data_IF_910741601758
#
_entry.id   IF_910741601758
#
_cell.length_a   1.000
_cell.length_b   1.000
_cell.length_c   1.000
_cell.angle_alpha   90.00
_cell.angle_beta   90.00
_cell.angle_gamma   90.00
#
_symmetry.space_group_name_H-M   'P 1'
#
loop_
_entity.id
_entity.type
_entity.pdbx_description
1 polymer ?
#
# COMPACT_ATOMS: atom_id res chain seq x y z
N UNK A 1 14.33 -22.51 16.76
CA UNK A 1 15.18 -21.62 16.62
C UNK A 1 15.50 -21.17 15.20
N UNK A 2 15.47 -22.32 14.12
CA UNK A 2 16.01 -21.18 12.99
C UNK A 2 15.17 -20.75 11.95
N UNK A 3 14.01 -20.41 12.52
CA UNK A 3 12.67 -19.10 11.88
C UNK A 3 12.79 -18.34 12.45
N UNK A 4 13.59 -17.80 13.88
CA UNK A 4 13.82 -16.45 14.28
C UNK A 4 14.60 -15.46 13.73
N UNK A 5 15.70 -16.19 12.66
CA UNK A 5 16.63 -15.38 12.02
C UNK A 5 16.00 -14.80 10.86
N UNK A 6 15.07 -15.08 9.85
CA UNK A 6 14.90 -14.47 8.99
C UNK A 6 13.92 -13.39 9.20
N UNK A 7 13.16 -13.34 10.18
CA UNK A 7 12.24 -12.77 10.90
C UNK A 7 12.73 -11.80 11.30
N UNK A 8 13.62 -12.08 12.60
CA UNK A 8 14.75 -10.70 12.83
C UNK A 8 15.56 -10.17 12.05
N UNK A 9 15.85 -10.81 10.92
CA UNK A 9 16.80 -10.15 9.35
C UNK A 9 15.18 -8.69 9.09
N UNK A 10 14.01 -9.59 8.94
CA UNK A 10 13.53 -8.77 7.94
C UNK A 10 12.90 -7.27 8.94
N UNK A 11 12.81 -7.69 10.68
CA UNK A 11 12.45 -6.65 11.48
C UNK A 11 13.53 -5.68 10.97
N UNK A 12 14.46 -6.06 11.19
CA UNK A 12 15.97 -4.87 11.12
C UNK A 12 15.64 -4.11 9.75
N UNK A 13 15.52 -4.58 8.64
CA UNK A 13 15.29 -3.93 6.92
C UNK A 13 14.15 -3.51 7.45
N UNK A 14 13.02 -3.30 8.02
CA UNK A 14 11.83 -2.84 8.18
C UNK A 14 11.57 -1.67 9.31
N UNK A 15 12.86 -1.66 10.53
CA UNK A 15 12.86 -0.53 11.63
C UNK A 15 13.65 0.25 10.72
N UNK A 16 15.22 0.20 9.55
CA UNK A 16 15.78 0.63 9.06
C UNK A 16 15.09 1.51 8.21
N UNK A 17 14.24 1.44 7.15
CA UNK A 17 13.30 1.64 6.25
C UNK A 17 12.41 2.89 7.12
N UNK A 18 11.50 2.38 7.97
CA UNK A 18 10.85 3.39 8.86
C UNK A 18 11.58 4.11 9.35
N UNK A 19 12.49 4.37 9.82
CA UNK A 19 13.31 5.29 10.79
C UNK A 19 13.70 6.08 9.64
N UNK A 20 14.44 6.20 8.27
CA UNK A 20 14.76 6.64 7.57
C UNK A 20 13.56 7.49 6.76
N UNK A 21 12.85 7.04 6.42
CA UNK A 21 11.38 7.75 6.37
C UNK A 21 10.51 8.31 6.66
N UNK A 22 10.20 7.97 8.33
CA UNK A 22 10.04 8.88 9.25
C UNK A 22 10.98 10.38 9.37
N UNK A 23 12.43 10.00 9.58
CA UNK A 23 13.58 10.99 9.56
C UNK A 23 13.58 12.45 8.37
N UNK A 24 13.05 11.52 7.19
CA UNK A 24 12.31 12.72 5.97
C UNK A 24 11.23 13.58 5.96
N UNK A 25 10.59 12.89 6.60
CA UNK A 25 9.44 13.45 6.86
C UNK A 25 9.57 14.88 8.13
N UNK A 26 10.22 14.86 9.18
CA UNK A 26 10.22 15.15 10.25
C UNK A 26 11.83 15.89 10.13
N UNK A 27 11.95 16.11 8.92
CA UNK A 27 13.36 17.29 8.96
C UNK A 27 12.99 18.46 8.63
N UNK A 28 13.73 19.43 9.41
CA UNK A 28 13.68 20.45 9.27
C UNK A 28 13.31 21.20 7.56
N UNK A 29 14.31 20.98 6.58
CA UNK A 29 13.13 21.10 5.28
C UNK A 29 12.37 20.25 5.22
N UNK A 30 11.21 21.27 4.68
CA UNK A 30 9.65 20.83 3.87
C UNK A 30 9.59 19.39 3.29
N UNK A 31 11.31 19.49 2.28
CA UNK A 31 11.14 18.89 0.80
C UNK A 31 9.94 17.81 0.71
N UNK A 32 9.81 16.53 1.68
CA UNK A 32 9.38 14.84 1.32
C UNK A 32 8.15 15.03 2.01
N UNK A 33 7.64 16.31 2.77
CA UNK A 33 6.19 16.54 3.58
C UNK A 33 5.25 16.34 3.36
N UNK A 34 3.78 15.81 3.41
CA UNK A 34 2.51 16.29 2.83
C UNK A 34 2.58 17.82 2.53
N UNK A 35 1.64 17.92 1.40
CA UNK A 35 1.65 19.53 0.81
C UNK A 35 0.69 20.00 2.32
N UNK A 36 1.05 21.14 2.38
CA UNK A 36 0.68 22.29 3.58
C UNK A 36 0.94 21.60 5.21
N UNK A 37 1.46 21.27 5.20
CA UNK A 37 1.39 20.30 6.53
C UNK A 37 2.28 20.30 7.44
N UNK A 38 1.94 20.17 8.77
CA UNK A 38 3.24 21.20 10.09
C UNK A 38 4.62 19.93 10.27
N UNK A 39 5.44 20.28 10.45
CA UNK A 39 6.86 19.73 10.71
C UNK A 39 6.75 18.20 11.17
N UNK A 40 5.71 18.01 11.88
CA UNK A 40 5.57 16.31 12.52
C UNK A 40 4.32 15.48 11.61
N UNK A 41 4.23 16.00 10.55
CA UNK A 41 3.45 15.80 9.96
C UNK A 41 3.72 14.27 9.05
N UNK A 42 3.38 13.14 9.76
CA UNK A 42 3.45 12.08 8.51
C UNK A 42 2.44 11.63 7.51
N UNK A 43 3.08 11.20 6.38
CA UNK A 43 2.14 10.73 5.21
C UNK A 43 1.43 9.85 5.60
N UNK A 44 0.45 9.84 4.39
CA UNK A 44 -0.88 8.59 5.08
C UNK A 44 -0.27 7.20 4.61
N UNK A 45 0.76 6.93 4.06
CA UNK A 45 1.14 5.52 3.79
C UNK A 45 1.98 5.11 4.86
N UNK A 46 3.02 5.76 5.42
CA UNK A 46 3.37 5.61 6.81
C UNK A 46 2.33 5.61 7.91
N UNK A 47 1.60 5.54 7.97
CA UNK A 47 0.03 5.91 9.09
C UNK A 47 -0.61 4.17 8.93
N UNK A 48 -0.95 4.23 7.81
CA UNK A 48 -0.93 2.79 7.05
C UNK A 48 -0.28 1.70 7.41
N UNK A 49 1.13 2.10 7.12
CA UNK A 49 2.67 1.12 7.44
C UNK A 49 2.38 1.05 8.93
N UNK A 50 2.24 1.70 9.70
CA UNK A 50 2.38 1.43 11.06
C UNK A 50 1.40 0.78 12.03
N UNK A 51 -0.34 1.12 11.12
CA UNK A 51 -1.33 0.17 11.52
C UNK A 51 -1.02 -1.37 11.20
N UNK A 52 -0.57 -1.35 9.94
CA UNK A 52 -0.08 -3.06 9.39
C UNK A 52 0.75 -3.37 10.53
N UNK A 53 2.23 -2.73 11.12
CA UNK A 53 3.01 -3.13 11.97
C UNK A 53 2.37 -3.40 13.38
N UNK A 54 1.77 -2.44 14.21
CA UNK A 54 0.52 -2.86 14.94
C UNK A 54 0.18 -4.23 14.92
N UNK A 55 -0.41 -4.04 13.55
CA UNK A 55 -1.91 -5.99 13.43
C UNK A 55 -0.68 -6.96 13.37
N UNK A 56 0.77 -6.95 12.66
CA UNK A 56 1.31 -7.70 12.52
C UNK A 56 2.17 -7.95 13.93
N UNK A 57 2.48 -6.97 14.89
CA UNK A 57 3.30 -7.31 15.90
C UNK A 57 2.38 -7.95 17.05
N UNK A 58 1.09 -7.52 16.57
CA UNK A 58 0.01 -8.41 17.83
C UNK A 58 -0.25 -9.87 17.57
N UNK A 59 -0.14 -9.96 16.22
CA UNK A 59 -0.17 -11.11 15.42
C UNK A 59 1.07 -11.81 16.27
N UNK A 60 1.86 -11.77 15.96
CA UNK A 60 3.09 -12.64 16.28
C UNK A 60 3.52 -12.49 17.30
N UNK A 61 2.86 -11.46 18.55
CA UNK A 61 3.48 -11.85 20.23
C UNK A 61 2.04 -12.40 20.69
N UNK A 62 1.02 -12.53 20.58
CA UNK A 62 0.05 -13.22 20.87
C UNK A 62 0.23 -14.89 20.47
N UNK A 63 1.15 -14.91 19.09
CA UNK A 63 1.30 -16.05 18.98
C UNK A 63 2.58 -16.96 19.93
N UNK A 64 3.27 -15.55 20.31
CA UNK A 64 4.60 -16.53 20.57
C UNK A 64 4.24 -16.25 22.27
N UNK A 65 3.18 -16.07 23.00
CA UNK A 65 2.86 -15.97 24.54
C UNK A 65 1.82 -16.80 24.40
N UNK A 66 1.73 -17.73 23.46
CA UNK A 66 0.71 -18.81 23.91
C UNK A 66 1.50 -19.89 24.26
N UNK A 67 1.09 -20.56 25.60
CA UNK A 67 1.55 -21.96 25.87
C UNK A 67 0.93 -23.14 24.99
N UNK A 68 1.86 -23.54 24.89
CA UNK A 68 1.02 -25.42 24.15
C UNK A 68 0.45 -25.96 25.24
N UNK A 69 -0.79 -25.42 25.96
CA UNK A 69 -1.39 -26.12 26.51
C UNK A 69 -2.38 -27.67 25.92
N UNK A 70 -2.62 -27.37 24.33
CA UNK A 70 -3.12 -28.06 22.91
C UNK A 70 -2.29 -29.56 23.17
N UNK A 71 -0.54 -29.98 23.57
CA UNK A 71 0.25 -31.18 23.32
C UNK A 71 0.34 -31.22 21.98
N UNK A 72 0.12 -29.81 21.04
CA UNK A 72 0.05 -30.07 19.12
C UNK A 72 1.07 -29.66 18.90
N UNK A 73 2.45 -29.59 19.51
CA UNK A 73 3.85 -29.25 18.81
C UNK A 73 3.86 -28.26 18.31
N UNK A 74 3.25 -27.47 18.90
CA UNK A 74 3.19 -25.98 18.15
C UNK A 74 2.17 -25.72 16.89
N UNK A 75 1.70 -26.67 16.76
CA UNK A 75 1.10 -26.39 15.25
C UNK A 75 0.55 -25.18 15.15
N UNK A 76 -0.38 -25.12 15.97
CA UNK A 76 -1.19 -23.46 15.75
C UNK A 76 -0.11 -22.28 15.47
N UNK A 77 0.61 -22.46 16.61
CA UNK A 77 1.87 -21.46 16.65
C UNK A 77 2.17 -21.22 15.57
N UNK A 78 2.70 -22.05 14.59
CA UNK A 78 3.62 -21.82 13.42
C UNK A 78 2.45 -21.48 12.40
N UNK A 79 0.99 -22.07 12.47
CA UNK A 79 0.40 -21.28 11.66
C UNK A 79 -0.11 -19.58 11.61
N UNK A 80 -0.19 -19.61 12.82
CA UNK A 80 -0.27 -17.76 13.16
C UNK A 80 1.07 -17.20 12.68
N UNK A 81 1.99 -17.46 13.40
CA UNK A 81 3.40 -17.11 12.89
C UNK A 81 3.52 -16.93 11.14
N UNK A 82 2.66 -17.55 10.36
CA UNK A 82 2.69 -18.00 8.66
C UNK A 82 2.07 -16.86 8.20
N UNK A 83 1.03 -16.28 8.80
CA UNK A 83 -0.60 -15.37 8.56
C UNK A 83 0.04 -13.98 8.38
N UNK A 84 0.90 -13.47 8.40
CA UNK A 84 1.34 -11.92 8.93
C UNK A 84 1.43 -11.19 6.99
N UNK A 85 1.75 -12.01 6.31
CA UNK A 85 1.76 -11.63 4.51
C UNK A 85 0.18 -11.45 4.46
N UNK A 86 -0.56 -12.43 4.21
CA UNK A 86 -2.00 -12.66 4.45
C UNK A 86 -2.67 -11.43 4.76
N UNK A 87 -2.30 -11.39 6.11
CA UNK A 87 -3.01 -10.08 7.46
C UNK A 87 -2.52 -8.73 6.62
N UNK A 88 -1.17 -8.36 6.36
CA UNK A 88 -1.09 -7.43 5.07
C UNK A 88 -1.79 -7.06 4.08
N UNK A 89 -2.32 -8.04 3.22
CA UNK A 89 -2.93 -8.33 2.46
C UNK A 89 -4.39 -7.66 2.54
N UNK A 90 -5.06 -8.48 3.55
CA UNK A 90 -6.71 -8.30 4.11
C UNK A 90 -6.45 -6.47 4.47
N UNK A 91 -5.63 -5.98 5.12
CA UNK A 91 -5.82 -4.62 5.71
C UNK A 91 -5.86 -3.58 4.74
N UNK A 92 -4.88 -3.81 3.88
CA UNK A 92 -4.54 -2.94 2.31
C UNK A 92 -5.81 -3.57 1.55
N UNK A 93 -5.99 -4.33 1.19
CA UNK A 93 -7.56 -4.27 0.30
C UNK A 93 -8.58 -4.37 1.08
N UNK A 94 -8.55 -3.78 2.42
CA UNK A 94 -9.57 -2.98 3.43
C UNK A 94 -9.77 -1.96 3.16
N UNK A 95 -7.94 -1.21 3.33
CA UNK A 95 -7.99 0.16 3.05
C UNK A 95 -8.59 0.80 1.77
N UNK A 96 -8.28 -0.17 0.48
CA UNK A 96 -8.36 0.21 -0.60
C UNK A 96 -9.74 0.45 -0.82
N UNK A 97 -10.74 -0.97 -0.53
CA UNK A 97 -12.07 -1.12 -0.75
C UNK A 97 -12.50 0.31 0.06
N UNK A 98 -12.22 0.38 1.37
CA UNK A 98 -12.78 1.80 2.19
C UNK A 98 -12.51 3.19 1.31
N UNK A 99 -11.37 3.06 0.58
CA UNK A 99 -11.12 4.29 -0.05
C UNK A 99 -11.78 4.43 -1.23
N UNK A 100 -12.16 3.49 -2.29
CA UNK A 100 -13.29 3.28 -3.13
C UNK A 100 -14.25 3.39 -3.41
N UNK A 101 -15.11 2.90 -2.32
CA UNK A 101 -16.16 3.41 -1.35
C UNK A 101 -16.71 4.84 -1.13
N UNK A 102 -15.95 5.22 -0.38
CA UNK A 102 -15.92 6.76 -0.24
C UNK A 102 -15.75 7.49 -1.20
N UNK A 103 -14.67 7.31 -2.03
CA UNK A 103 -14.63 8.20 -3.68
C UNK A 103 -15.72 8.01 -4.43
N UNK A 104 -16.46 6.74 -4.32
CA UNK A 104 -17.44 6.47 -5.17
C UNK A 104 -18.67 7.03 -5.08
N UNK A 105 -18.86 7.21 -3.56
CA UNK A 105 -19.90 8.03 -2.96
C UNK A 105 -19.82 9.31 -2.82
N UNK A 106 -18.63 9.86 -3.18
CA UNK A 106 -18.46 11.60 -3.35
C UNK A 106 -18.34 11.81 -2.02
N UNK A 107 -17.56 11.11 -0.76
CA UNK A 107 -17.51 11.39 0.44
C UNK A 107 -16.25 12.53 0.68
N UNK A 108 -16.52 13.70 1.35
CA UNK A 108 -15.87 14.91 0.87
C UNK A 108 -15.02 14.90 2.43
N UNK A 109 -13.77 15.25 2.50
CA UNK A 109 -12.78 14.80 3.38
C UNK A 109 -13.22 16.28 4.65
N UNK A 110 -13.51 15.63 6.06
CA UNK A 110 -14.00 16.66 6.82
C UNK A 110 -12.05 17.22 7.01
N UNK A 111 -11.67 16.24 7.31
CA UNK A 111 -10.02 17.54 7.62
C UNK A 111 -8.93 17.02 6.31
N UNK A 112 -8.17 17.74 6.15
CA UNK A 112 -6.77 17.14 5.51
C UNK A 112 -6.32 15.84 5.92
N UNK A 113 -6.20 15.08 4.66
CA UNK A 113 -5.86 13.21 4.79
C UNK A 113 -4.77 13.62 3.88
N UNK A 114 -3.44 13.71 4.22
CA UNK A 114 -2.00 13.59 3.74
C UNK A 114 -1.96 14.91 2.83
N UNK A 115 -1.80 14.73 1.87
CA UNK A 115 -1.49 16.08 0.38
C UNK A 115 -2.99 16.81 0.77
N UNK A 116 -4.24 16.30 0.59
CA UNK A 116 -5.45 16.78 -0.04
C UNK A 116 -5.83 17.39 1.02
N UNK A 117 -6.44 18.38 0.69
CA UNK A 117 -7.47 19.54 1.82
C UNK A 117 -9.08 18.92 2.11
N UNK A 118 -9.18 19.41 3.01
CA UNK A 118 -10.32 19.45 3.42
C UNK A 118 -11.18 19.30 2.13
N UNK A 119 -13.09 19.28 2.28
CA UNK A 119 -13.54 19.79 1.56
C UNK A 119 -13.37 18.67 -0.07
N UNK A 120 -12.42 18.24 -0.63
CA UNK A 120 -11.84 17.25 -1.21
C UNK A 120 -12.30 15.91 -1.16
N UNK A 121 -13.19 15.29 -2.12
CA UNK A 121 -13.60 13.70 -2.51
C UNK A 121 -12.41 13.31 -2.34
N UNK A 122 -12.63 12.30 -1.30
CA UNK A 122 -11.96 11.17 -0.60
C UNK A 122 -11.11 9.97 -2.47
N UNK A 123 -9.01 10.49 -2.20
CA UNK A 123 -8.85 9.69 -3.02
C UNK A 123 -8.46 7.98 -3.02
N UNK A 124 -8.25 6.92 -4.24
CA UNK A 124 -8.34 5.92 -4.34
C UNK A 124 -7.09 5.56 -3.82
N UNK A 125 -6.85 4.84 -3.06
CA UNK A 125 -5.78 4.22 -2.27
C UNK A 125 -4.18 4.47 -2.62
N UNK A 126 -4.76 4.06 -3.97
CA UNK A 126 -3.42 3.70 -4.85
C UNK A 126 -2.77 5.25 -5.12
N UNK A 127 -3.89 6.54 -5.19
CA UNK A 127 -3.09 8.05 -4.98
C UNK A 127 -1.97 8.02 -4.00
N UNK A 128 -2.61 8.13 -3.16
CA UNK A 128 -1.80 8.55 -1.53
C UNK A 128 -0.47 7.31 -1.66
N UNK A 129 -0.72 5.92 -1.83
CA UNK A 129 0.64 5.12 -1.75
C UNK A 129 1.46 5.54 -3.20
N UNK A 130 0.99 5.75 -3.91
CA UNK A 130 1.93 6.31 -5.33
C UNK A 130 2.53 7.69 -4.83
N UNK A 131 2.12 8.62 -4.71
CA UNK A 131 2.33 9.74 -4.14
C UNK A 131 3.46 9.80 -3.08
N UNK A 132 3.09 9.67 -2.09
CA UNK A 132 3.75 9.22 -0.49
C UNK A 132 5.27 7.90 -0.60
N UNK A 133 4.90 7.00 -1.69
CA UNK A 133 6.35 6.85 -2.33
C UNK A 133 7.04 7.28 -3.02
N UNK A 134 6.72 7.23 -4.14
CA UNK A 134 7.42 8.38 -4.58
C UNK A 134 8.03 9.66 -4.43
N UNK A 135 6.90 10.72 -3.54
CA UNK A 135 8.17 11.79 -3.23
C UNK A 135 8.99 11.32 -2.21
N UNK A 136 8.90 10.34 -1.10
CA UNK A 136 9.93 10.42 0.11
C UNK A 136 11.19 9.22 -0.09
N UNK A 137 10.52 7.98 -1.32
CA UNK A 137 11.46 6.88 -1.12
C UNK A 137 12.29 6.96 -2.29
N UNK A 138 11.55 7.66 -3.00
CA UNK A 138 11.93 8.06 -4.70
C UNK A 138 12.53 9.46 -4.99
N UNK A 139 12.44 9.89 -4.13
CA UNK A 139 12.81 11.45 -3.56
C UNK A 139 12.48 12.20 -4.82
N UNK A 140 11.20 12.26 -4.97
CA UNK A 140 10.66 13.28 -5.26
C UNK A 140 9.90 14.36 -5.27
N UNK A 141 9.86 14.38 -3.54
CA UNK A 141 9.79 15.53 -2.84
C UNK A 141 8.35 16.53 -3.04
N UNK A 142 7.84 17.26 -2.48
CA UNK A 142 6.87 18.65 -2.81
C UNK A 142 6.94 18.67 -4.33
N UNK A 143 7.67 19.08 -5.30
CA UNK A 143 7.31 18.82 -6.34
C UNK A 143 6.82 17.87 -7.16
N UNK A 144 7.04 16.59 -6.87
CA UNK A 144 6.30 15.61 -7.40
C UNK A 144 4.83 15.97 -6.61
N UNK A 145 4.53 16.41 -5.57
CA UNK A 145 3.45 15.81 -4.97
C UNK A 145 2.21 17.12 -5.88
N UNK A 146 2.77 18.15 -5.57
CA UNK A 146 2.42 19.23 -6.92
C UNK A 146 1.70 18.72 -7.97
N UNK A 147 3.02 18.42 -8.82
CA UNK A 147 2.77 17.69 -10.02
C UNK A 147 1.65 16.47 -10.41
N UNK A 148 1.97 15.69 -9.42
CA UNK A 148 1.22 14.53 -9.25
C UNK A 148 -0.27 15.12 -9.12
N UNK A 149 -0.47 15.51 -7.95
CA UNK A 149 -1.89 16.04 -7.16
C UNK A 149 -2.53 17.17 -8.39
N UNK A 150 -1.85 18.05 -9.29
CA UNK A 150 -2.79 18.44 -10.34
C UNK A 150 -2.91 18.12 -11.52
N UNK A 151 -1.76 16.77 -12.21
CA UNK A 151 -2.18 15.50 -13.02
C UNK A 151 -3.83 15.25 -12.51
N UNK A 152 -3.98 14.90 -11.58
CA UNK A 152 -5.06 13.87 -11.23
C UNK A 152 -6.02 14.88 -11.09
N UNK A 153 -6.28 16.25 -10.90
CA UNK A 153 -6.89 17.13 -11.20
C UNK A 153 -7.32 17.31 -12.66
N UNK A 154 -6.86 17.66 -13.38
CA UNK A 154 -6.64 17.69 -14.56
C UNK A 154 -6.89 17.05 -15.58
N UNK A 155 -6.76 15.40 -15.66
CA UNK A 155 -6.93 14.65 -16.57
C UNK A 155 -7.72 13.50 -15.93
N UNK A 156 -8.49 13.25 -16.81
CA UNK A 156 -9.83 12.41 -16.42
C UNK A 156 -8.92 11.36 -16.29
N UNK A 157 -8.30 10.64 -17.71
CA UNK A 157 -7.95 9.34 -17.67
C UNK A 157 -6.54 9.32 -16.77
N UNK A 158 -5.91 10.17 -16.43
CA UNK A 158 -5.32 9.61 -15.03
C UNK A 158 -6.47 9.30 -13.58
N UNK A 159 -7.12 9.85 -13.91
CA UNK A 159 -7.92 10.17 -12.12
C UNK A 159 -8.55 8.19 -12.39
N UNK A 160 -8.99 8.08 -13.47
CA UNK A 160 -9.67 6.88 -13.73
C UNK A 160 -8.47 5.18 -14.00
N UNK A 161 -7.40 5.50 -14.39
CA UNK A 161 -6.44 4.83 -13.93
C UNK A 161 -6.02 4.45 -12.99
N UNK A 162 -6.01 6.25 -11.53
CA UNK A 162 -5.48 5.49 -10.06
C UNK A 162 -7.12 4.50 -9.83
N UNK A 163 -8.47 5.01 -10.04
CA UNK A 163 -9.24 4.22 -9.48
C UNK A 163 -9.16 3.04 -9.87
N UNK A 164 -9.19 2.14 -11.07
CA UNK A 164 -9.22 0.92 -11.91
C UNK A 164 -7.80 0.24 -11.36
N UNK A 165 -6.60 1.13 -10.96
CA UNK A 165 -5.52 0.61 -9.99
C UNK A 165 -5.72 0.03 -8.77
N UNK A 166 -6.52 0.99 -7.80
CA UNK A 166 -6.84 0.63 -6.78
C UNK A 166 -7.89 -0.33 -6.43
N UNK A 167 -8.60 -0.92 -7.47
CA UNK A 167 -9.81 -1.52 -7.51
C UNK A 167 -8.96 -3.47 -7.66
N UNK A 168 -8.23 -3.01 -8.79
CA UNK A 168 -8.02 -4.31 -9.29
C UNK A 168 -6.85 -4.54 -8.17
N UNK A 169 -5.77 -3.59 -7.75
CA UNK A 169 -4.77 -4.20 -6.10
C UNK A 169 -5.77 -4.71 -5.45
N UNK A 170 -7.22 -3.76 -4.58
CA UNK A 170 -7.96 -4.66 -3.93
C UNK A 170 -8.48 -5.98 -3.95
N UNK A 171 -9.16 -6.14 -5.48
CA UNK A 171 -9.51 -7.69 -5.57
C UNK A 171 -8.35 -8.62 -5.68
N UNK A 172 -7.21 -8.21 -5.87
CA UNK A 172 -6.01 -9.00 -6.25
C UNK A 172 -5.83 -9.47 -4.45
N UNK A 173 -5.52 -8.20 -3.76
CA UNK A 173 -5.38 -8.86 -2.13
C UNK A 173 -6.22 -9.63 -1.91
N UNK A 174 -7.49 -9.12 -1.80
CA UNK A 174 -8.37 -10.03 -1.25
C UNK A 174 -8.34 -11.62 -1.92
N UNK A 175 -8.55 -11.82 -2.82
CA UNK A 175 -8.22 -13.03 -3.43
C UNK A 175 -7.12 -13.93 -3.50
N UNK A 176 -5.86 -13.68 -3.23
CA UNK A 176 -4.53 -13.77 -2.51
C UNK A 176 -4.20 -14.01 -0.73
N UNK A 177 -5.01 -12.89 -0.81
CA UNK A 177 -5.31 -13.03 1.31
C UNK A 177 -5.99 -14.47 1.38
N UNK A 178 -7.19 -14.73 0.96
CA UNK A 178 -7.70 -15.87 1.36
C UNK A 178 -7.23 -17.03 0.58
N UNK A 179 -6.78 -16.96 -0.68
CA UNK A 179 -6.11 -18.31 -1.14
C UNK A 179 -4.85 -18.76 0.03
N UNK A 180 -3.92 -17.72 0.40
CA UNK A 180 -3.07 -18.03 1.47
C UNK A 180 -3.62 -17.91 2.77
N UNK A 181 -4.57 -17.67 3.56
CA UNK A 181 -5.22 -18.01 4.56
C UNK A 181 -5.47 -19.46 4.86
N UNK A 182 -6.00 -20.11 3.77
CA UNK A 182 -6.82 -21.17 3.11
C UNK A 182 -5.57 -22.25 3.57
N UNK A 183 -4.05 -22.00 2.47
CA UNK A 183 -3.20 -22.77 2.46
C UNK A 183 -2.38 -22.83 3.74
N UNK A 184 -2.84 -21.34 4.68
CA UNK A 184 -1.72 -21.67 5.79
C UNK A 184 -2.48 -22.65 6.90
N UNK A 185 -4.03 -22.91 6.61
CA UNK A 185 -4.49 -23.83 7.62
C UNK A 185 -4.77 -25.57 7.08
N UNK A 186 -4.50 -25.84 5.91
CA UNK A 186 -4.34 -26.77 5.08
C UNK A 186 -3.30 -27.19 4.66
N UNK A 187 -2.17 -26.94 4.73
CA UNK A 187 -0.20 -27.31 4.29
C UNK A 187 0.13 -28.24 5.57
N UNK A 188 1.03 -29.21 5.17
CA UNK A 188 1.67 -29.63 6.48
C UNK A 188 2.27 -28.97 7.01
N UNK A 189 2.55 -28.84 8.04
CA UNK A 189 3.10 -28.26 8.66
C UNK A 189 4.98 -27.80 8.61
N UNK A 190 5.51 -28.69 7.86
CA UNK A 190 6.80 -28.25 7.63
C UNK A 190 6.75 -27.16 6.40
N UNK A 191 5.86 -27.23 5.32
CA UNK A 191 5.48 -26.01 4.63
C UNK A 191 4.95 -25.02 4.66
N UNK A 192 4.08 -25.29 5.73
CA UNK A 192 3.22 -23.53 5.93
C UNK A 192 4.28 -22.46 5.83
N UNK A 193 5.07 -22.25 6.76
CA UNK A 193 6.30 -21.34 7.13
C UNK A 193 6.26 -20.61 5.62
N UNK A 194 7.09 -21.72 5.14
CA UNK A 194 7.71 -20.90 3.94
C UNK A 194 6.40 -20.02 2.61
N UNK A 195 5.76 -21.29 2.73
CA UNK A 195 4.12 -20.90 1.53
C UNK A 195 3.69 -19.57 2.15
N UNK A 196 3.29 -18.98 3.66
CA UNK A 196 2.78 -18.09 4.08
C UNK A 196 3.28 -17.03 4.01
N UNK A 197 4.92 -17.00 4.03
CA UNK A 197 5.93 -15.65 3.99
C UNK A 197 6.30 -15.51 2.71
N UNK A 198 6.35 -16.63 1.64
CA UNK A 198 7.21 -16.43 0.72
C UNK A 198 6.52 -16.66 -0.35
N UNK A 199 5.62 -17.25 -0.71
CA UNK A 199 4.72 -17.37 -1.54
C UNK A 199 3.75 -15.80 -2.27
N UNK A 200 3.38 -14.66 -1.33
CA UNK A 200 2.97 -13.98 -1.32
C UNK A 200 3.68 -12.88 -3.06
N UNK A 201 4.88 -12.81 -2.91
CA UNK A 201 5.63 -12.11 -3.30
C UNK A 201 6.10 -12.52 -4.63
N UNK A 202 6.39 -14.00 -4.82
CA UNK A 202 6.22 -13.54 -6.59
C UNK A 202 4.83 -13.37 -7.35
N UNK A 203 3.90 -13.68 -6.81
CA UNK A 203 2.23 -12.97 -7.02
C UNK A 203 2.21 -11.65 -7.25
N UNK A 204 2.89 -10.36 -5.98
CA UNK A 204 2.59 -8.98 -6.01
C UNK A 204 3.73 -8.89 -7.36
N UNK A 205 4.57 -9.62 -7.68
CA UNK A 205 6.18 -9.02 -8.53
C UNK A 205 5.09 -9.53 -10.43
N UNK A 206 4.46 -10.05 -9.99
CA UNK A 206 3.59 -10.70 -11.11
C UNK A 206 2.61 -9.61 -11.64
N UNK A 207 1.81 -8.81 -10.49
CA UNK A 207 0.80 -8.14 -10.47
C UNK A 207 1.70 -6.32 -10.95
N UNK A 208 2.55 -6.46 -10.13
CA UNK A 208 3.66 -5.35 -10.76
C UNK A 208 4.26 -4.92 -11.80
N UNK A 209 4.60 -6.10 -12.58
CA UNK A 209 4.93 -6.42 -13.97
C UNK A 209 3.65 -5.70 -15.02
N UNK A 210 2.51 -6.32 -14.93
CA UNK A 210 0.87 -5.97 -15.13
C UNK A 210 0.61 -4.71 -15.05
N UNK A 211 0.72 -3.96 -14.06
CA UNK A 211 0.53 -2.72 -13.64
C UNK A 211 1.49 -1.91 -14.26
N UNK A 212 2.90 -1.84 -14.42
CA UNK A 212 3.58 -1.52 -15.44
C UNK A 212 3.50 -1.36 -16.65
N UNK A 213 2.94 -2.26 -17.17
CA UNK A 213 1.91 -2.28 -18.45
C UNK A 213 1.09 -1.40 -18.81
N UNK A 214 -0.08 -1.27 -18.20
CA UNK A 214 -1.39 -0.87 -17.85
C UNK A 214 -1.04 0.44 -17.67
N UNK A 215 -0.61 0.79 -17.12
CA UNK A 215 -0.12 2.24 -16.55
C UNK A 215 0.74 2.87 -18.03
N UNK A 216 1.59 2.43 -18.48
CA UNK A 216 1.98 2.67 -19.66
C UNK A 216 1.62 2.98 -20.73
N UNK A 217 0.34 2.01 -21.25
CA UNK A 217 -0.84 2.34 -21.72
C UNK A 217 -1.65 3.21 -21.68
N UNK A 218 -2.12 3.52 -20.53
CA UNK A 218 -3.20 4.60 -19.79
C UNK A 218 -2.37 5.70 -20.12
N UNK A 219 -0.83 6.63 -19.82
CA UNK A 219 -0.27 7.56 -19.95
C UNK A 219 -0.11 7.77 -21.32
N UNK A 220 0.10 6.90 -21.84
CA UNK A 220 -0.14 7.17 -23.72
C UNK A 220 -1.66 7.50 -24.18
N UNK A 221 -2.54 6.70 -23.84
CA UNK A 221 -3.90 6.89 -24.52
C UNK A 221 -3.97 8.49 -23.85
N UNK A 222 -3.76 9.32 -22.43
CA UNK A 222 -3.40 10.65 -21.87
C UNK A 222 -2.78 11.22 -22.81
N UNK A 223 -2.08 11.06 -23.10
CA UNK A 223 -0.77 11.91 -23.87
C UNK A 223 -1.55 11.79 -25.29
N UNK A 224 -1.75 11.48 -26.02
CA UNK A 224 -2.69 11.12 -27.55
C UNK A 224 -4.05 11.89 -27.01
N UNK A 225 -4.82 11.60 -26.48
CA UNK A 225 -5.78 12.64 -26.19
C UNK A 225 -5.92 13.92 -26.17
N UNK A 226 -4.14 14.96 -25.62
CA UNK A 226 -4.32 16.13 -24.91
C UNK A 226 -3.41 16.40 -25.84
N UNK A 227 -3.08 15.84 -27.14
CA UNK A 227 -2.50 15.96 -28.37
C UNK A 227 -3.58 16.56 -29.54
N UNK A 228 -4.62 15.47 -29.48
CA UNK A 228 -5.57 15.93 -30.36
C UNK A 228 -6.54 16.87 -29.67
N UNK A 229 -6.83 17.19 -28.51
CA UNK A 229 -7.60 18.15 -27.73
C UNK A 229 -6.43 20.02 -28.38
N UNK A 230 -5.52 19.91 -28.59
CA UNK A 230 -4.69 21.01 -28.95
C UNK A 230 -4.61 21.30 -30.21
N UNK A 231 -4.94 20.10 -31.67
CA UNK A 231 -5.31 20.36 -32.77
C UNK A 231 -6.55 20.43 -33.28
N UNK A 232 -7.50 20.20 -32.06
CA UNK A 232 -9.19 20.56 -32.94
C UNK A 232 -9.24 22.10 -32.84
N UNK A 233 -8.70 22.99 -32.13
CA UNK A 233 -9.11 24.30 -32.07
C UNK A 233 -8.22 25.23 -33.60
N UNK A 234 -7.57 24.45 -34.32
CA UNK A 234 -7.29 24.40 -35.45
C UNK A 234 -8.38 24.68 -36.88
N UNK A 235 -9.26 23.70 -36.52
CA UNK A 235 -9.98 23.36 -37.62
C UNK A 235 -11.51 24.37 -37.63
N UNK A 236 -11.68 25.27 -36.20
CA UNK A 236 -12.92 25.89 -36.21
C UNK A 236 -12.78 27.26 -36.93
#
# INVERSE_FOLDING_TARGET
MVLTLPTAVLGIFTAIATIDRVWKLIRYSPEYRPLNSPRYALDIFQWGYFLVLVIISALITSALGREDKDHDDHDFQIRLMSLPAAVLMYVVATLALLSLALNRSGWQLPFRFGSVEAGKVVRPAVYYIVEDVVAVDGGGGIEYRKAFGARYDSSRVFRQMIFDLSLVWMLYFYVFAILFTILVFTLPKAAVYAVGWAGPFPLAGLMAVWTTFYVREKLREERENLQDDERAPLLG
#
